data_IF_134733977941
#
_entry.id   IF_134733977941
#
_cell.length_a   1.000
_cell.length_b   1.000
_cell.length_c   1.000
_cell.angle_alpha   90.00
_cell.angle_beta   90.00
_cell.angle_gamma   90.00
#
_symmetry.space_group_name_H-M   'P 1'
#
loop_
_entity.id
_entity.type
_entity.pdbx_description
1 polymer ?
#
# COMPACT_ATOMS: atom_id res chain seq x y z
N UNK A 1 -17.23 -8.93 -3.22
CA UNK A 1 -16.17 -10.18 -3.69
C UNK A 1 -15.57 -10.05 -2.29
N UNK A 2 -15.44 -11.73 -2.13
CA UNK A 2 -14.56 -11.80 -0.76
C UNK A 2 -13.38 -11.35 -0.54
N UNK A 3 -12.61 -11.94 -1.42
CA UNK A 3 -11.03 -11.31 -0.95
C UNK A 3 -10.79 -9.73 -2.30
N UNK A 4 -10.26 -8.34 -2.42
CA UNK A 4 -9.71 -7.53 -3.14
C UNK A 4 -8.61 -7.05 -3.07
N UNK A 5 -7.24 -7.87 -3.63
CA UNK A 5 -6.01 -7.30 -3.82
C UNK A 5 -5.90 -6.30 -4.45
N UNK A 6 -5.25 -4.89 -3.76
CA UNK A 6 -4.62 -3.94 -4.50
C UNK A 6 -3.48 -3.83 -4.26
N UNK A 7 -2.96 -4.17 -5.25
CA UNK A 7 -1.54 -4.02 -5.51
C UNK A 7 -0.97 -2.46 -6.44
N UNK A 8 -0.66 -1.39 -5.57
CA UNK A 8 -1.05 -0.24 -5.64
C UNK A 8 0.15 0.37 -6.68
N UNK A 9 -0.24 1.54 -7.18
CA UNK A 9 1.34 1.82 -8.48
C UNK A 9 1.79 3.03 -6.99
N UNK A 10 3.12 2.77 -6.67
CA UNK A 10 3.83 3.03 -6.07
C UNK A 10 5.39 3.66 -6.62
N UNK A 11 5.95 4.77 -5.79
CA UNK A 11 6.94 5.19 -5.90
C UNK A 11 8.11 3.98 -6.65
N UNK A 12 8.03 2.90 -6.24
CA UNK A 12 9.06 1.31 -5.99
C UNK A 12 10.41 1.60 -5.45
N UNK A 13 10.70 2.76 -4.65
CA UNK A 13 11.62 2.84 -4.01
C UNK A 13 12.53 1.43 -2.85
N UNK A 14 11.32 0.40 -2.56
CA UNK A 14 12.06 -0.74 -2.38
C UNK A 14 12.47 -2.20 -3.47
N UNK A 15 12.62 -1.11 -4.63
CA UNK A 15 13.18 -1.95 -5.83
C UNK A 15 14.19 -1.77 -6.51
N UNK A 16 14.68 -1.07 -5.88
CA UNK A 16 15.83 -0.29 -6.25
C UNK A 16 17.36 -0.87 -6.51
N UNK A 17 16.97 -2.34 -6.01
CA UNK A 17 18.73 -2.59 -5.94
C UNK A 17 18.50 -3.78 -7.38
N UNK A 18 17.16 -4.15 -7.58
CA UNK A 18 16.82 -4.68 -9.14
C UNK A 18 16.61 -3.94 -10.60
N UNK A 19 16.55 -2.62 -9.77
CA UNK A 19 15.87 -1.10 -10.50
C UNK A 19 16.68 0.13 -10.36
N UNK A 20 17.70 0.14 -10.47
CA UNK A 20 19.26 1.22 -10.32
C UNK A 20 18.99 3.01 -10.59
N UNK A 21 17.92 2.47 -11.51
CA UNK A 21 17.06 3.98 -12.59
C UNK A 21 16.31 4.35 -11.77
N UNK A 22 15.64 3.61 -11.14
CA UNK A 22 14.69 3.71 -10.29
C UNK A 22 14.95 5.24 -9.44
N UNK A 23 16.48 5.17 -8.60
CA UNK A 23 16.48 6.29 -7.93
C UNK A 23 16.47 7.86 -8.35
N UNK A 24 16.74 7.57 -10.06
CA UNK A 24 16.21 8.63 -11.15
C UNK A 24 15.10 9.70 -10.99
N UNK A 25 14.28 8.37 -10.97
CA UNK A 25 13.06 8.78 -11.28
C UNK A 25 12.15 9.26 -9.62
N UNK A 26 12.73 8.81 -8.76
CA UNK A 26 11.94 9.12 -7.45
C UNK A 26 11.85 10.89 -7.07
N UNK A 27 10.92 11.44 -6.82
CA UNK A 27 10.44 12.99 -6.53
C UNK A 27 9.83 12.67 -5.15
N UNK A 28 9.63 13.77 -4.55
CA UNK A 28 8.72 14.45 -3.61
C UNK A 28 7.31 14.41 -4.56
N UNK A 29 7.36 14.92 -5.82
CA UNK A 29 6.19 15.33 -6.69
C UNK A 29 5.90 13.68 -7.10
N UNK A 30 6.27 12.70 -7.55
CA UNK A 30 5.60 11.39 -8.09
C UNK A 30 5.59 10.64 -6.59
N UNK A 31 5.99 11.00 -5.41
CA UNK A 31 5.19 10.62 -4.30
C UNK A 31 4.08 10.82 -3.77
N UNK A 32 3.84 12.11 -4.23
CA UNK A 32 1.98 12.82 -3.74
C UNK A 32 1.19 12.38 -4.74
N UNK A 33 1.96 12.37 -6.21
CA UNK A 33 0.93 11.78 -7.34
C UNK A 33 0.81 10.25 -7.34
N UNK A 34 1.77 9.38 -7.35
CA UNK A 34 1.20 7.88 -6.74
C UNK A 34 0.70 7.86 -5.17
N UNK A 35 0.46 8.64 -3.47
CA UNK A 35 -0.17 8.88 -2.78
C UNK A 35 -1.53 8.97 -2.71
N UNK A 36 -1.50 10.11 -4.17
CA UNK A 36 -3.05 10.04 -4.56
C UNK A 36 -3.98 9.16 -5.09
N UNK A 37 -3.08 8.45 -5.97
CA UNK A 37 -3.94 7.79 -7.12
C UNK A 37 -3.80 6.40 -6.12
N UNK A 38 -3.45 6.49 -5.14
CA UNK A 38 -3.48 5.06 -3.76
C UNK A 38 -4.93 5.29 -3.31
N UNK A 39 -4.74 6.88 -2.86
CA UNK A 39 -6.16 7.04 -2.31
C UNK A 39 -7.58 6.88 -2.84
N UNK A 40 -7.54 7.73 -4.05
CA UNK A 40 -8.60 6.87 -4.88
C UNK A 40 -8.76 5.25 -5.29
N UNK A 41 -7.74 4.49 -5.29
CA UNK A 41 -7.58 3.55 -5.55
C UNK A 41 -8.64 2.65 -4.43
N UNK A 42 -8.14 2.98 -3.31
CA UNK A 42 -8.04 2.20 -2.19
C UNK A 42 -10.05 2.87 -2.11
N UNK A 43 -10.18 3.83 -2.14
CA UNK A 43 -11.58 4.36 -2.04
C UNK A 43 -12.53 3.68 -2.43
N UNK A 44 -12.16 3.49 -3.72
CA UNK A 44 -12.88 2.88 -4.98
C UNK A 44 -13.28 1.44 -4.82
N UNK A 45 -12.57 0.81 -4.16
CA UNK A 45 -11.98 -0.46 -4.06
C UNK A 45 -13.06 -1.20 -2.86
N UNK A 46 -13.14 -0.45 -2.36
CA UNK A 46 -13.76 -0.36 -0.87
C UNK A 46 -15.12 -0.29 -0.97
N UNK A 47 -15.94 -0.26 -2.40
CA UNK A 47 -17.29 -0.74 -2.46
C UNK A 47 -17.56 -1.96 -2.75
N UNK A 48 -16.33 -2.67 -3.47
CA UNK A 48 -16.48 -3.95 -4.10
C UNK A 48 -16.42 -5.10 -2.95
N UNK A 49 -15.75 -4.93 -1.94
CA UNK A 49 -15.32 -6.08 -0.90
C UNK A 49 -16.62 -6.04 0.12
N UNK A 50 -17.24 -7.10 -0.07
CA UNK A 50 -18.33 -7.45 0.87
C UNK A 50 -18.15 -7.33 2.37
N UNK A 51 -19.31 -7.04 3.20
CA UNK A 51 -18.87 -7.59 4.65
C UNK A 51 -18.71 -8.68 5.04
N UNK A 52 -17.65 -8.45 5.82
CA UNK A 52 -16.60 -10.01 6.24
C UNK A 52 -15.70 -10.37 5.25
N UNK A 53 -15.62 -9.27 4.23
CA UNK A 53 -14.58 -9.87 3.21
C UNK A 53 -13.13 -8.97 3.75
N UNK A 54 -12.22 -9.36 2.86
CA UNK A 54 -11.01 -9.17 3.12
C UNK A 54 -10.61 -7.89 2.10
N UNK A 55 -9.59 -6.88 2.03
CA UNK A 55 -9.03 -5.75 1.66
C UNK A 55 -7.21 -6.18 1.86
N UNK A 56 -6.77 -6.31 0.70
CA UNK A 56 -5.21 -6.48 0.88
C UNK A 56 -4.76 -4.82 0.01
N UNK A 57 -3.79 -4.16 0.83
CA UNK A 57 -3.30 -3.21 0.03
C UNK A 57 -1.80 -3.57 -0.13
N UNK A 58 -0.50 -3.45 -0.73
CA UNK A 58 0.10 -3.71 -1.03
C UNK A 58 0.82 -2.82 -1.73
N UNK A 59 2.31 -2.21 -1.43
CA UNK A 59 3.21 -1.51 -2.52
C UNK A 59 4.86 -2.30 -2.22
N UNK A 60 5.33 -2.11 -3.58
CA UNK A 60 7.14 -2.02 -3.36
C UNK A 60 7.94 -0.91 -2.94
N UNK A 61 7.06 0.10 -1.88
CA UNK A 61 7.60 1.16 -1.69
C UNK A 61 8.21 1.16 -0.75
N UNK A 62 9.06 1.93 0.00
CA UNK A 62 9.45 1.82 1.44
C UNK A 62 9.22 3.37 2.59
N UNK A 63 8.61 4.25 1.26
CA UNK A 63 7.60 5.47 1.71
C UNK A 63 6.74 5.28 2.98
N UNK A 64 6.66 5.65 4.14
CA UNK A 64 5.80 5.79 4.97
C UNK A 64 4.82 6.09 4.15
N UNK A 65 5.13 7.65 3.52
CA UNK A 65 3.56 8.23 2.79
C UNK A 65 2.58 7.54 2.20
N UNK A 66 3.43 6.22 1.47
CA UNK A 66 2.76 5.22 0.28
C UNK A 66 2.21 4.23 1.31
N UNK A 67 2.58 3.96 2.17
CA UNK A 67 2.23 2.52 3.13
C UNK A 67 1.17 3.36 4.65
N UNK A 68 2.36 3.07 5.56
CA UNK A 68 1.13 2.98 6.85
C UNK A 68 0.08 4.34 7.34
N UNK A 69 1.37 5.50 6.67
CA UNK A 69 0.40 6.89 6.79
C UNK A 69 -1.08 6.35 5.99
N UNK A 70 -0.81 6.06 4.42
CA UNK A 70 -1.84 5.82 3.34
C UNK A 70 -3.08 4.93 4.06
N UNK A 71 -2.81 3.88 4.80
CA UNK A 71 -3.73 2.98 5.52
C UNK A 71 -4.42 3.76 6.35
N UNK A 72 -3.73 4.78 7.26
CA UNK A 72 -4.03 5.25 8.21
C UNK A 72 -5.41 6.01 7.97
N UNK A 73 -4.75 7.13 6.92
CA UNK A 73 -6.06 7.90 6.40
C UNK A 73 -6.85 7.31 5.82
N UNK A 74 -6.68 6.33 5.17
CA UNK A 74 -7.59 5.81 4.63
C UNK A 74 -8.96 4.90 5.84
N UNK A 75 -8.01 4.27 6.88
CA UNK A 75 -9.17 3.83 7.85
C UNK A 75 -9.58 4.76 8.55
N UNK A 76 -8.91 5.90 8.61
CA UNK A 76 -10.00 7.36 9.32
C UNK A 76 -11.33 7.48 8.71
N UNK A 77 -11.27 7.27 7.11
CA UNK A 77 -12.16 7.40 6.11
C UNK A 77 -13.34 6.50 6.17
N UNK A 78 -12.96 5.43 6.50
CA UNK A 78 -13.69 3.88 6.21
C UNK A 78 -13.73 3.32 7.45
N UNK A 79 -14.66 3.67 8.73
CA UNK A 79 -14.46 2.97 9.80
C UNK A 79 -15.32 1.49 9.59
N UNK A 80 -15.76 1.46 8.77
CA UNK A 80 -16.43 -0.31 8.70
C UNK A 80 -15.23 -1.46 8.15
N UNK A 81 -14.01 -0.88 7.69
CA UNK A 81 -12.61 -1.45 7.67
C UNK A 81 -11.84 -1.50 9.29
N UNK A 82 -10.92 -2.48 8.73
CA UNK A 82 -10.20 -2.51 10.15
C UNK A 82 -8.87 -3.05 10.07
N UNK A 83 -8.29 -3.42 10.78
CA UNK A 83 -6.89 -4.01 10.67
C UNK A 83 -7.17 -5.61 10.99
N UNK A 84 -6.90 -6.65 10.39
CA UNK A 84 -7.08 -7.69 10.82
C UNK A 84 -6.06 -8.70 11.13
N UNK A 85 -4.49 -7.58 10.77
CA UNK A 85 -3.44 -8.53 10.80
C UNK A 85 -2.58 -7.52 11.00
N UNK A 86 -1.61 -7.69 11.70
CA UNK A 86 -0.11 -6.41 11.35
C UNK A 86 0.14 -6.44 10.51
N UNK A 87 0.51 -4.87 10.03
CA UNK A 87 1.74 -4.41 8.74
C UNK A 87 2.51 -4.96 8.43
N UNK A 88 2.88 -5.20 7.69
CA UNK A 88 4.19 -6.37 7.23
C UNK A 88 5.27 -5.38 6.06
N UNK A 89 6.09 -4.74 6.61
CA UNK A 89 7.28 -4.16 5.84
C UNK A 89 8.43 -4.74 5.81
N UNK A 90 8.59 -4.86 4.48
CA UNK A 90 9.57 -6.09 3.92
C UNK A 90 10.97 -5.11 3.56
N UNK A 91 11.95 -5.15 4.59
CA UNK A 91 12.93 -4.75 4.55
C UNK A 91 14.17 -5.33 3.87
N UNK A 92 14.91 -4.56 2.65
CA UNK A 92 15.10 -5.36 1.48
C UNK A 92 17.24 -6.06 2.38
N UNK A 93 17.48 -5.30 3.08
CA UNK A 93 18.79 -5.77 4.11
C UNK A 93 18.28 -7.23 5.17
N UNK A 94 17.19 -6.97 5.53
CA UNK A 94 16.74 -8.04 6.78
C UNK A 94 16.35 -9.32 5.72
N UNK A 95 15.96 -9.46 4.31
CA UNK A 95 15.58 -10.47 3.96
C UNK A 95 16.05 -10.73 2.82
N UNK A 96 16.84 -10.30 1.97
CA UNK A 96 17.97 -10.07 0.77
C UNK A 96 16.61 -9.99 -0.01
N UNK A 97 16.05 -9.77 -0.07
CA UNK A 97 14.33 -9.46 -1.36
C UNK A 97 14.11 -7.95 -1.63
N UNK A 98 13.42 -7.78 -2.51
CA UNK A 98 12.72 -6.08 -2.69
C UNK A 98 12.54 -5.86 -1.61
N UNK A 99 11.82 -4.27 -1.05
CA UNK A 99 11.62 -4.24 -0.10
C UNK A 99 9.44 -3.63 -0.71
N UNK A 100 9.23 -3.78 0.40
CA UNK A 100 7.59 -3.70 0.35
C UNK A 100 7.01 -3.50 1.21
N UNK A 101 5.73 -3.19 1.01
CA UNK A 101 4.56 -3.05 1.94
C UNK A 101 3.21 -3.85 1.74
N UNK A 102 2.83 -4.56 2.98
CA UNK A 102 1.38 -4.69 2.87
C UNK A 102 0.35 -4.76 4.51
N UNK A 103 -0.75 -4.51 4.22
CA UNK A 103 -1.77 -3.92 5.04
C UNK A 103 -2.71 -5.13 4.78
N UNK A 104 -3.35 -5.62 5.54
CA UNK A 104 -4.59 -6.90 5.49
C UNK A 104 -5.55 -6.56 6.37
N UNK A 105 -7.05 -6.23 5.73
CA UNK A 105 -7.84 -5.29 6.10
C UNK A 105 -9.25 -6.15 5.77
N UNK A 106 -10.08 -5.74 6.95
CA UNK A 106 -11.27 -6.60 6.96
C UNK A 106 -12.82 -5.95 7.39
N UNK A 107 -13.25 -5.70 6.25
CA UNK A 107 -14.61 -5.47 6.35
C UNK A 107 -15.85 -6.14 7.10
N UNK A 108 -16.03 -4.86 8.53
CA UNK A 108 -16.71 -5.55 9.19
C UNK A 108 -18.51 -5.69 9.16
#
# INVERSE_FOLDING_TARGET
>A
MDAVWLDAPCTGTGTMSRHPDARWRVSPRRLEVARRQQATLLDAVTAVVRAGGWLVYSTCSLEPEENEAQVEAFLSRHPALVRDRDDLTVWPPDTGSDGGFIAVLRMR
#
